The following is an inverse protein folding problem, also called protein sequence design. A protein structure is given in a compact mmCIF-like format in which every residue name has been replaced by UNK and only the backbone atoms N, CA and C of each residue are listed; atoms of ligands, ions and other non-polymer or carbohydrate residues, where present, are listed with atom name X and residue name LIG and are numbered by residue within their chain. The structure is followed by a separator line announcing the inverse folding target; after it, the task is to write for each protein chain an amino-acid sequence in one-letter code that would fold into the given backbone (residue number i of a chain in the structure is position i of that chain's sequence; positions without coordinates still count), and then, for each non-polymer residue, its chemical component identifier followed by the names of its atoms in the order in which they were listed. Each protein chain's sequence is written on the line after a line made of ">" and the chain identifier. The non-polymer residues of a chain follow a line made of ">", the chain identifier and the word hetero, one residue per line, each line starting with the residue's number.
data_IF_973623416291
#
_entry.id   IF_973623416291
#
_cell.length_a   1.000
_cell.length_b   1.000
_cell.length_c   1.000
_cell.angle_alpha   90.00
_cell.angle_beta   90.00
_cell.angle_gamma   90.00
#
_symmetry.space_group_name_H-M   'P 1'
#
loop_
_entity.id
_entity.type
_entity.pdbx_description
1 polymer ?
#
# COMPACT_ATOMS: atom_id res chain seq x y z
N UNK A 1 -5.17 -15.78 -13.31
CA UNK A 1 -4.78 -16.83 -12.53
C UNK A 1 -3.71 -15.28 -11.79
N UNK A 2 -3.83 -15.25 -9.91
CA UNK A 2 -3.05 -14.55 -9.24
C UNK A 2 -1.55 -14.22 -10.23
N UNK A 3 -1.05 -13.13 -9.63
CA UNK A 3 0.42 -12.92 -10.62
C UNK A 3 1.01 -12.95 -9.20
N UNK A 4 2.68 -13.28 -9.46
CA UNK A 4 3.62 -13.55 -8.09
C UNK A 4 3.59 -12.14 -8.23
N UNK A 5 3.81 -11.65 -7.02
CA UNK A 5 4.35 -10.22 -6.34
C UNK A 5 5.85 -10.55 -5.16
N UNK A 6 5.99 -9.77 -5.07
CA UNK A 6 7.23 -10.21 -4.14
C UNK A 6 7.36 -9.99 -2.69
N UNK A 7 6.03 -9.52 -2.11
CA UNK A 7 5.20 -8.97 -0.77
C UNK A 7 4.07 -9.78 -0.83
N UNK A 8 4.18 -11.27 0.38
CA UNK A 8 2.90 -11.96 0.44
C UNK A 8 1.84 -10.89 1.39
N UNK A 9 0.62 -10.39 0.83
CA UNK A 9 -0.06 -9.54 1.38
C UNK A 9 -1.12 -10.25 1.32
N UNK A 10 -2.32 -10.27 2.22
CA UNK A 10 -3.89 -10.58 2.00
C UNK A 10 -4.32 -10.52 0.89
N UNK A 11 -3.55 -9.73 -0.14
CA UNK A 11 -4.75 -8.89 -1.67
C UNK A 11 -3.81 -10.08 -2.26
N UNK A 12 -4.91 -10.12 -3.44
CA UNK A 12 -4.71 -10.89 -4.72
C UNK A 12 -4.66 -10.04 -5.83
N UNK A 13 -3.23 -9.94 -6.80
CA UNK A 13 -3.63 -9.18 -8.15
C UNK A 13 -3.63 -9.86 -9.05
N UNK A 14 -4.41 -9.78 -9.72
CA UNK A 14 -4.99 -9.88 -11.27
C UNK A 14 -4.50 -9.28 -12.65
N UNK A 15 -4.36 -9.97 -13.85
CA UNK A 15 -4.21 -9.07 -14.87
C UNK A 15 -5.06 -9.12 -15.42
N UNK A 16 -5.95 -7.93 -16.07
CA UNK A 16 -7.11 -7.67 -16.71
C UNK A 16 -6.44 -7.17 -17.84
N UNK A 17 -7.45 -8.10 -18.94
CA UNK A 17 -7.37 -7.84 -20.47
C UNK A 17 -8.84 -7.17 -21.05
N UNK A 18 -8.66 -5.93 -21.89
CA UNK A 18 -9.61 -5.70 -22.23
C UNK A 18 -9.86 -6.24 -24.38
N UNK A 19 -10.39 -7.30 -24.61
CA UNK A 19 -10.65 -8.11 -25.62
C UNK A 19 -11.68 -7.40 -26.45
N UNK A 20 -11.60 -6.60 -27.51
CA UNK A 20 -12.81 -6.05 -28.29
C UNK A 20 -13.90 -5.49 -26.83
N UNK A 21 -13.93 -5.20 -26.09
CA UNK A 21 -15.11 -4.69 -25.30
C UNK A 21 -15.50 -3.50 -26.10
N UNK A 22 -17.20 -3.46 -25.47
CA UNK A 22 -18.40 -2.52 -26.54
C UNK A 22 -18.00 -1.23 -25.69
N UNK A 23 -18.02 -0.56 -26.55
CA UNK A 23 -18.24 1.32 -25.36
C UNK A 23 -18.99 2.16 -26.04
N UNK A 24 -19.94 2.64 -25.52
CA UNK A 24 -20.89 3.71 -25.96
C UNK A 24 -20.06 5.11 -24.97
N UNK A 25 -20.80 6.50 -26.13
CA UNK A 25 -20.83 7.41 -24.62
C UNK A 25 -20.84 7.45 -23.37
N UNK A 26 -21.92 7.30 -23.09
CA UNK A 26 -22.52 6.72 -21.43
C UNK A 26 -21.30 6.31 -20.50
N UNK A 27 -20.26 5.34 -21.52
CA UNK A 27 -19.18 4.98 -20.09
C UNK A 27 -18.18 5.90 -20.16
N UNK A 28 -18.12 6.60 -20.53
CA UNK A 28 -16.84 8.04 -20.94
C UNK A 28 -17.44 8.47 -18.86
N UNK A 29 -16.00 8.38 -18.58
CA UNK A 29 -16.30 9.24 -17.10
C UNK A 29 -15.33 10.34 -17.56
N UNK A 30 -16.21 11.30 -17.24
CA UNK A 30 -16.05 12.93 -17.03
C UNK A 30 -16.06 13.31 -18.95
N UNK A 31 -15.00 13.84 -19.26
CA UNK A 31 -14.66 14.37 -20.29
C UNK A 31 -13.62 13.44 -21.68
N UNK A 32 -14.08 13.68 -22.80
CA UNK A 32 -13.44 12.74 -23.47
C UNK A 32 -12.05 13.52 -23.67
N UNK A 33 -10.83 12.75 -23.42
CA UNK A 33 -9.37 13.60 -23.38
C UNK A 33 -9.19 14.27 -22.32
N UNK A 34 -9.50 14.31 -21.09
CA UNK A 34 -9.44 14.95 -19.89
C UNK A 34 -9.29 13.95 -18.81
N UNK A 35 -9.08 12.51 -19.76
CA UNK A 35 -8.63 11.48 -17.85
C UNK A 35 -7.46 11.42 -17.25
N UNK A 36 -6.62 12.49 -17.71
CA UNK A 36 -5.45 12.87 -16.67
C UNK A 36 -5.81 13.88 -15.15
N UNK A 37 -7.38 14.65 -15.49
CA UNK A 37 -7.19 15.08 -14.62
C UNK A 37 -8.24 14.65 -13.47
N UNK A 38 -9.13 13.82 -13.86
CA UNK A 38 -9.64 12.58 -13.18
C UNK A 38 -8.30 11.53 -12.52
N UNK A 39 -7.54 11.55 -13.01
CA UNK A 39 -5.87 10.67 -12.54
C UNK A 39 -5.37 11.47 -11.33
N UNK A 40 -5.13 12.64 -11.60
CA UNK A 40 -4.90 13.26 -10.75
C UNK A 40 -5.44 13.62 -8.94
N UNK A 41 -6.81 13.71 -9.55
CA UNK A 41 -7.89 13.91 -8.77
C UNK A 41 -8.00 12.79 -7.54
N UNK A 42 -7.73 11.58 -8.12
CA UNK A 42 -7.76 9.94 -7.51
C UNK A 42 -6.68 9.77 -6.85
N UNK A 43 -5.12 10.68 -7.58
CA UNK A 43 -3.77 9.77 -7.18
C UNK A 43 -3.21 11.25 -5.94
N UNK A 44 -3.68 12.15 -5.55
CA UNK A 44 -2.96 13.22 -4.98
C UNK A 44 -3.78 12.45 -3.44
N UNK A 45 -4.87 12.27 -3.12
CA UNK A 45 -5.13 11.97 -2.10
C UNK A 45 -4.44 10.19 -1.81
N UNK A 46 -4.65 9.57 -2.95
CA UNK A 46 -4.00 7.88 -2.72
C UNK A 46 -2.04 8.60 -1.86
N UNK A 47 -1.64 9.35 -2.19
CA UNK A 47 -0.35 9.61 -1.37
C UNK A 47 -0.31 9.94 -0.43
N UNK A 48 -1.42 10.88 0.11
CA UNK A 48 -1.32 11.21 1.47
C UNK A 48 -2.02 10.30 2.21
N UNK A 49 -2.96 8.71 1.45
CA UNK A 49 -3.03 7.86 2.48
C UNK A 49 -2.06 6.73 2.78
N UNK A 50 -1.47 7.01 1.96
CA UNK A 50 -0.09 5.75 1.89
C UNK A 50 1.21 6.25 2.63
N UNK A 51 1.33 7.61 2.63
CA UNK A 51 1.62 8.05 3.97
C UNK A 51 1.54 8.01 5.54
N UNK A 52 0.29 8.12 5.60
CA UNK A 52 -0.36 7.86 6.64
C UNK A 52 -0.37 6.43 7.20
N UNK A 53 -0.80 5.39 6.54
CA UNK A 53 -0.35 4.03 6.95
C UNK A 53 1.33 3.63 6.98
N UNK A 54 2.46 4.56 6.20
CA UNK A 54 3.63 4.22 6.19
C UNK A 54 4.28 4.94 7.96
N UNK A 55 3.45 6.11 8.25
CA UNK A 55 3.60 6.49 9.41
C UNK A 55 2.98 5.40 10.83
N UNK A 56 1.87 5.12 10.64
CA UNK A 56 1.11 3.99 11.15
C UNK A 56 2.06 2.53 11.28
N UNK A 57 2.40 2.22 10.47
CA UNK A 57 3.05 1.16 10.89
C UNK A 57 4.73 1.11 11.07
N UNK A 58 4.87 2.60 11.35
CA UNK A 58 6.73 3.01 11.47
C UNK A 58 6.34 2.93 13.47
N UNK A 59 4.92 3.53 13.63
CA UNK A 59 5.34 3.29 14.93
C UNK A 59 4.84 1.88 15.74
N UNK A 60 4.23 1.28 15.13
CA UNK A 60 3.86 -0.19 15.74
C UNK A 60 5.09 -1.10 15.26
N UNK A 61 5.84 -1.01 14.50
CA UNK A 61 7.32 -1.71 13.85
C UNK A 61 8.13 -0.90 14.99
N UNK A 62 8.26 0.29 15.75
CA UNK A 62 9.61 0.84 16.49
C UNK A 62 8.71 0.24 18.27
N UNK A 63 7.14 -0.15 18.06
CA UNK A 63 6.84 0.14 19.45
C UNK A 63 6.95 -1.55 19.62
N UNK A 64 7.40 -2.31 18.63
CA UNK A 64 7.30 -4.09 18.67
C UNK A 64 8.96 -4.49 18.85
N UNK A 65 10.00 -3.33 18.20
CA UNK A 65 11.38 -3.35 18.39
C UNK A 65 12.17 -3.22 19.74
N UNK A 66 11.06 -1.91 20.25
CA UNK A 66 11.48 -1.42 21.83
C UNK A 66 10.85 -2.70 22.78
N UNK A 67 9.63 -2.56 22.79
CA UNK A 67 9.29 -4.03 23.19
C UNK A 67 10.04 -5.33 23.86
N UNK A 68 10.70 -5.71 22.51
CA UNK A 68 11.40 -6.78 22.26
C UNK A 68 13.03 -6.73 22.74
N UNK A 69 13.43 -5.34 22.91
CA UNK A 69 14.48 -5.35 23.58
C UNK A 69 15.03 -5.07 24.58
N UNK A 70 13.49 -4.90 25.38
CA UNK A 70 13.62 -4.81 26.42
C UNK A 70 13.37 -5.76 27.69
N UNK A 71 12.91 -6.87 26.78
CA UNK A 71 12.60 -8.65 27.19
C UNK A 71 13.66 -9.36 26.76
N UNK A 72 13.90 -9.26 25.55
CA UNK A 72 15.12 -10.23 25.15
C UNK A 72 16.74 -9.91 25.69
N UNK A 73 17.14 -10.96 26.58
CA UNK A 73 18.18 -11.26 27.24
C UNK A 73 19.38 -12.37 26.39
N UNK A 74 20.52 -12.07 26.09
CA UNK A 74 21.47 -12.68 25.41
C UNK A 74 22.77 -12.79 26.26
N UNK A 75 23.07 -11.96 26.88
CA UNK A 75 24.01 -11.94 27.65
C UNK A 75 23.67 -11.31 29.59
N UNK A 76 23.90 -10.57 30.07
CA UNK A 76 23.95 -9.80 31.74
C UNK A 76 22.76 -9.30 31.65
N UNK A 77 22.07 -8.85 30.64
CA UNK A 77 20.45 -8.20 30.70
C UNK A 77 20.43 -7.79 29.25
N UNK A 78 18.55 -7.28 29.28
CA UNK A 78 18.12 -6.75 28.21
C UNK A 78 19.28 -6.33 27.10
N UNK A 79 18.81 -6.58 25.58
CA UNK A 79 19.80 -6.28 24.80
C UNK A 79 19.38 -4.70 24.62
N UNK A 80 18.25 -4.24 25.19
CA UNK A 80 17.73 -2.58 24.73
C UNK A 80 18.49 -1.92 25.94
N UNK A 81 19.60 -2.39 26.73
CA UNK A 81 20.51 -1.36 28.04
C UNK A 81 21.62 -1.06 27.23
N UNK A 82 22.01 -1.35 25.65
CA UNK A 82 23.25 -1.21 25.30
C UNK A 82 22.87 -0.72 23.66
#
# INVERSE_FOLDING_TARGET
>A
HPIPVSIPIPEVQYQVFFDDVELGPEHVLGEVGKGFDILFESLNPERILVGAICVGVGRYAMNKAVEYANERTVFKGPIGAY
#
